data_IF_494689108101
#
_entry.id   IF_494689108101
#
_cell.length_a   1.000
_cell.length_b   1.000
_cell.length_c   1.000
_cell.angle_alpha   90.00
_cell.angle_beta   90.00
_cell.angle_gamma   90.00
#
_symmetry.space_group_name_H-M   'P 1'
#
loop_
_entity.id
_entity.type
_entity.pdbx_description
1 polymer ?
#
# COMPACT_ATOMS: atom_id res chain seq x y z
N UNK A 1 77.72 22.13 15.45
CA UNK A 1 77.33 20.96 15.34
C UNK A 1 76.09 21.06 16.00
N UNK A 2 75.02 20.59 14.23
CA UNK A 2 74.90 19.63 13.85
C UNK A 2 73.20 18.40 15.20
N UNK A 3 72.04 18.85 15.29
CA UNK A 3 71.46 18.33 13.88
C UNK A 3 69.80 18.86 13.56
N UNK A 4 69.26 18.65 12.20
CA UNK A 4 68.01 18.90 12.36
C UNK A 4 67.18 17.56 12.24
N UNK A 5 66.03 17.74 12.92
CA UNK A 5 64.75 16.85 12.52
C UNK A 5 63.70 17.53 12.54
N UNK A 6 62.50 17.53 11.19
CA UNK A 6 61.46 18.14 11.18
C UNK A 6 60.71 16.83 11.31
N UNK A 7 59.54 16.82 11.89
CA UNK A 7 58.55 15.85 11.94
C UNK A 7 57.05 16.60 11.73
N UNK A 8 56.78 15.86 10.51
CA UNK A 8 55.47 16.80 9.61
C UNK A 8 54.22 15.44 9.80
N UNK A 9 53.21 16.08 10.05
CA UNK A 9 52.33 16.16 10.72
C UNK A 9 50.98 15.45 9.28
N UNK A 10 50.84 14.19 9.25
CA UNK A 10 50.36 13.72 8.33
C UNK A 10 48.95 13.26 8.64
N UNK A 11 48.36 14.53 8.56
CA UNK A 11 46.61 13.69 8.59
C UNK A 11 46.03 13.02 7.42
N UNK A 12 45.64 11.95 7.75
CA UNK A 12 44.65 11.03 6.50
C UNK A 12 43.45 10.98 6.97
N UNK A 13 42.66 12.05 6.43
CA UNK A 13 41.41 12.42 6.12
C UNK A 13 41.07 11.42 5.24
N UNK A 14 40.13 9.74 5.63
CA UNK A 14 39.50 9.28 5.44
C UNK A 14 38.20 9.44 4.78
N UNK A 15 37.77 10.49 3.75
CA UNK A 15 36.52 10.54 2.67
C UNK A 15 36.22 9.33 2.71
N UNK A 16 35.29 9.01 3.54
CA UNK A 16 34.13 7.75 3.42
C UNK A 16 32.97 8.45 2.45
N UNK A 17 32.72 8.18 1.00
CA UNK A 17 31.66 8.55 0.47
C UNK A 17 30.43 7.55 0.19
N UNK A 18 30.04 7.43 1.16
CA UNK A 18 28.70 6.93 1.12
C UNK A 18 27.69 7.28 0.15
N UNK A 19 27.62 6.39 -1.14
CA UNK A 19 27.17 6.42 -2.33
C UNK A 19 25.70 6.07 -1.57
N UNK A 20 24.60 6.77 -2.48
CA UNK A 20 23.47 6.28 -2.32
C UNK A 20 23.07 5.08 -3.27
N UNK A 21 22.71 3.73 -2.71
CA UNK A 21 22.55 2.50 -3.62
C UNK A 21 21.27 2.84 -4.51
N UNK A 22 21.44 3.44 -5.69
CA UNK A 22 20.91 3.50 -7.16
C UNK A 22 20.76 2.22 -6.93
N UNK A 23 19.44 1.51 -7.31
CA UNK A 23 19.15 -0.12 -8.10
C UNK A 23 19.39 0.66 -9.52
N UNK A 24 20.21 -0.24 -10.13
CA UNK A 24 20.15 -0.19 -11.89
C UNK A 24 19.17 -0.50 -12.59
N UNK A 25 19.19 -0.06 -13.88
CA UNK A 25 17.78 -0.01 -14.35
C UNK A 25 17.10 -1.26 -14.97
N UNK A 26 18.13 -2.11 -15.13
CA UNK A 26 18.18 -3.84 -14.99
C UNK A 26 17.13 -4.18 -13.59
N UNK A 27 17.82 -3.95 -12.39
CA UNK A 27 17.09 -4.13 -11.06
C UNK A 27 16.30 -4.05 -10.92
N UNK A 28 15.49 -2.52 -11.47
CA UNK A 28 14.22 -2.03 -11.66
C UNK A 28 13.29 -2.67 -12.90
N UNK A 29 13.69 -2.89 -13.51
CA UNK A 29 13.05 -4.05 -14.83
C UNK A 29 12.59 -5.26 -14.02
N UNK A 30 13.93 -5.65 -13.40
CA UNK A 30 13.63 -7.08 -12.74
C UNK A 30 12.14 -7.42 -11.60
N UNK A 31 12.40 -6.01 -10.79
CA UNK A 31 11.75 -6.11 -9.34
C UNK A 31 10.21 -5.53 -10.54
N UNK A 32 9.89 -5.23 -11.51
CA UNK A 32 8.41 -4.54 -11.84
C UNK A 32 8.03 -5.84 -12.24
N UNK A 33 8.86 -6.82 -12.99
CA UNK A 33 8.35 -8.05 -13.45
C UNK A 33 7.86 -8.89 -12.74
N UNK A 34 8.78 -8.95 -11.59
CA UNK A 34 8.75 -9.77 -10.26
C UNK A 34 7.24 -9.51 -9.43
N UNK A 35 6.95 -8.17 -9.47
CA UNK A 35 5.88 -7.24 -9.11
C UNK A 35 4.59 -7.83 -9.99
N UNK A 36 4.92 -7.66 -11.32
CA UNK A 36 3.50 -8.40 -11.82
C UNK A 36 3.01 -9.45 -11.94
N UNK A 37 4.29 -11.04 -11.74
CA UNK A 37 3.90 -11.55 -12.20
C UNK A 37 3.02 -11.67 -10.41
N UNK A 38 3.40 -11.68 -9.59
CA UNK A 38 2.99 -11.62 -8.25
C UNK A 38 1.20 -11.08 -8.01
N UNK A 39 1.27 -10.13 -8.75
CA UNK A 39 -0.14 -9.64 -8.82
C UNK A 39 -1.15 -10.53 -10.12
N UNK A 40 -0.61 -10.99 -10.87
CA UNK A 40 -1.01 -11.96 -11.63
C UNK A 40 -1.07 -13.19 -11.11
N UNK A 41 -0.47 -13.73 -10.17
CA UNK A 41 -0.52 -14.97 -9.05
C UNK A 41 -1.81 -14.99 -8.51
N UNK A 42 -1.73 -13.84 -7.69
CA UNK A 42 -2.79 -13.78 -6.84
C UNK A 42 -4.14 -13.58 -6.74
N UNK A 43 -4.34 -12.73 -8.48
CA UNK A 43 -5.60 -12.63 -9.32
C UNK A 43 -6.01 -13.91 -9.86
N UNK A 44 -4.90 -14.66 -10.37
CA UNK A 44 -5.81 -16.37 -10.35
C UNK A 44 -6.33 -17.45 -9.19
N UNK A 45 -5.59 -17.10 -8.30
CA UNK A 45 -5.88 -18.18 -7.24
C UNK A 45 -7.48 -17.50 -6.95
N UNK A 46 -7.70 -15.72 -6.51
CA UNK A 46 -9.04 -15.66 -6.60
C UNK A 46 -10.05 -15.76 -7.49
N UNK A 47 -9.73 -15.86 -8.97
CA UNK A 47 -10.72 -16.52 -9.86
C UNK A 47 -10.84 -17.76 -9.20
N UNK A 48 -9.69 -18.75 -9.00
CA UNK A 48 -9.84 -20.22 -8.58
C UNK A 48 -10.78 -20.30 -7.26
N UNK A 49 -10.77 -19.32 -6.79
CA UNK A 49 -11.64 -19.70 -5.30
C UNK A 49 -13.21 -18.85 -6.16
N UNK A 50 -13.39 -18.14 -6.88
CA UNK A 50 -15.19 -17.65 -7.39
C UNK A 50 -15.24 -19.11 -7.74
N UNK A 51 -14.61 -19.85 -8.46
CA UNK A 51 -15.09 -20.88 -9.13
C UNK A 51 -15.25 -22.11 -8.05
N UNK A 52 -14.54 -22.31 -7.10
CA UNK A 52 -14.76 -23.14 -6.09
C UNK A 52 -16.41 -22.87 -5.13
N UNK A 53 -15.80 -21.56 -4.77
CA UNK A 53 -17.35 -20.89 -4.64
C UNK A 53 -18.49 -21.52 -4.84
N UNK A 54 -18.43 -21.34 -6.16
CA UNK A 54 -19.76 -21.12 -7.17
C UNK A 54 -20.27 -23.15 -7.18
N UNK A 55 -19.47 -23.90 -6.96
CA UNK A 55 -19.73 -25.22 -7.29
C UNK A 55 -19.75 -25.48 -6.23
N UNK A 56 -19.64 -24.75 -4.61
CA UNK A 56 -20.08 -25.28 -3.53
C UNK A 56 -21.47 -24.79 -3.37
N UNK A 57 -22.11 -23.52 -3.68
CA UNK A 57 -23.61 -23.02 -3.46
C UNK A 57 -23.80 -22.65 -4.88
N UNK A 58 -24.47 -23.50 -5.52
CA UNK A 58 -24.95 -23.38 -6.67
C UNK A 58 -26.41 -22.27 -6.82
N UNK A 59 -26.87 -22.24 -5.85
CA UNK A 59 -28.09 -20.91 -5.72
C UNK A 59 -27.63 -19.46 -4.94
N UNK A 60 -26.46 -18.57 -4.70
CA UNK A 60 -26.25 -17.94 -4.05
C UNK A 60 -25.73 -16.81 -5.06
N UNK A 61 -26.37 -15.73 -5.38
CA UNK A 61 -26.38 -14.69 -6.48
C UNK A 61 -24.87 -13.85 -5.48
N UNK A 62 -24.03 -14.49 -5.23
CA UNK A 62 -22.61 -13.72 -4.25
C UNK A 62 -21.45 -13.77 -5.51
N UNK A 63 -21.74 -14.36 -7.06
CA UNK A 63 -21.36 -14.50 -8.42
C UNK A 63 -21.48 -12.27 -8.97
N UNK A 64 -22.47 -11.86 -8.81
CA UNK A 64 -22.46 -10.53 -9.20
C UNK A 64 -21.48 -9.71 -8.71
N UNK A 65 -20.65 -9.83 -7.57
CA UNK A 65 -19.95 -8.29 -7.20
C UNK A 65 -18.23 -8.97 -7.35
N UNK A 66 -18.44 -10.43 -8.17
CA UNK A 66 -16.73 -10.92 -7.91
C UNK A 66 -15.93 -9.94 -9.06
N UNK A 67 -16.61 -9.37 -10.18
CA UNK A 67 -15.86 -9.08 -10.91
C UNK A 67 -14.91 -7.64 -10.91
N UNK A 68 -16.24 -6.92 -9.89
CA UNK A 68 -15.29 -5.73 -9.07
C UNK A 68 -14.85 -6.28 -8.26
N UNK A 69 -14.77 -7.38 -7.33
CA UNK A 69 -13.87 -7.31 -5.98
C UNK A 69 -12.32 -7.77 -6.90
N UNK A 70 -12.70 -7.97 -7.77
CA UNK A 70 -11.08 -8.92 -8.71
C UNK A 70 -10.59 -7.63 -9.20
N UNK A 71 -11.33 -6.68 -9.96
CA UNK A 71 -10.61 -5.47 -10.03
C UNK A 71 -10.11 -4.66 -9.52
N UNK A 72 -10.78 -4.56 -7.79
CA UNK A 72 -10.85 -3.59 -6.73
C UNK A 72 -9.19 -3.84 -6.12
N UNK A 73 -9.40 -5.34 -6.15
CA UNK A 73 -7.88 -6.08 -5.43
C UNK A 73 -6.63 -6.01 -6.23
N UNK A 74 -6.73 -5.81 -7.96
CA UNK A 74 -5.82 -5.85 -8.68
C UNK A 74 -5.75 -4.37 -8.45
N UNK A 75 -6.89 -3.35 -8.41
CA UNK A 75 -5.96 -1.72 -9.10
C UNK A 75 -5.29 -1.86 -7.50
N UNK A 76 -5.44 -1.92 -6.36
CA UNK A 76 -4.98 -1.37 -5.11
C UNK A 76 -3.43 -2.02 -5.09
N UNK A 77 -3.23 -3.12 -5.13
CA UNK A 77 -1.51 -3.43 -5.45
C UNK A 77 -1.28 -2.67 -6.72
N UNK A 78 -1.83 -2.45 -7.79
CA UNK A 78 -1.26 -1.72 -8.83
C UNK A 78 -0.81 -0.14 -8.68
N UNK A 79 -1.85 0.58 -7.91
CA UNK A 79 -1.61 2.00 -7.81
C UNK A 79 -0.93 2.34 -6.60
N UNK A 80 -0.68 1.00 -5.42
CA UNK A 80 0.56 1.52 -4.88
C UNK A 80 1.62 1.13 -5.06
N UNK A 81 2.31 0.03 -5.68
CA UNK A 81 3.26 -0.29 -5.97
C UNK A 81 4.37 0.21 -7.40
N UNK A 82 3.11 0.37 -8.19
CA UNK A 82 3.41 1.18 -9.44
C UNK A 82 3.13 2.44 -9.67
N UNK A 83 2.37 3.19 -9.43
CA UNK A 83 2.64 4.57 -9.02
C UNK A 83 2.72 5.45 -7.67
N UNK A 84 2.04 4.71 -6.56
CA UNK A 84 2.56 5.77 -5.18
C UNK A 84 3.83 5.41 -4.65
N UNK A 85 4.73 4.09 -4.60
CA UNK A 85 5.50 3.79 -4.22
C UNK A 85 6.84 4.64 -4.92
N UNK A 86 6.54 4.28 -6.23
CA UNK A 86 7.48 5.01 -6.83
C UNK A 86 7.66 6.63 -6.79
N UNK A 87 6.55 7.32 -7.31
CA UNK A 87 6.18 8.72 -6.77
C UNK A 87 7.09 9.75 -5.69
N UNK A 88 7.21 8.63 -4.34
CA UNK A 88 7.97 9.18 -3.10
C UNK A 88 9.17 9.15 -3.01
N UNK A 89 9.55 8.03 -4.41
CA UNK A 89 10.70 8.46 -4.45
C UNK A 89 11.76 9.43 -5.24
N UNK A 90 11.10 10.19 -6.22
CA UNK A 90 11.49 10.96 -6.87
C UNK A 90 11.26 12.44 -5.85
N UNK A 91 12.40 13.06 -6.56
CA UNK A 91 12.85 14.82 -5.98
C UNK A 91 12.90 15.45 -6.95
N UNK A 92 11.58 16.81 -6.99
CA UNK A 92 10.76 16.69 -6.01
C UNK A 92 10.00 15.63 -6.26
N UNK A 93 9.00 15.46 -4.69
CA UNK A 93 7.75 14.45 -4.75
C UNK A 93 6.84 15.39 -5.49
N UNK A 94 5.77 14.42 -6.22
CA UNK A 94 4.61 14.79 -7.20
C UNK A 94 3.64 14.78 -5.99
N UNK A 95 3.85 15.50 -5.35
CA UNK A 95 2.10 15.40 -4.51
C UNK A 95 0.75 15.71 -4.83
N UNK A 96 0.59 15.91 -6.05
CA UNK A 96 -0.69 15.68 -7.09
C UNK A 96 -0.92 14.25 -7.36
N UNK A 97 0.34 13.24 -7.77
CA UNK A 97 0.01 12.17 -8.03
C UNK A 97 -0.35 11.42 -6.81
N UNK A 98 0.48 11.84 -5.85
CA UNK A 98 0.37 11.17 -4.30
C UNK A 98 -1.03 11.42 -4.13
N UNK A 99 -1.79 12.60 -4.14
CA UNK A 99 -3.08 12.46 -3.90
C UNK A 99 -4.25 12.18 -4.78
N UNK A 100 -3.59 11.61 -5.91
CA UNK A 100 -4.75 11.09 -6.76
C UNK A 100 -4.57 9.57 -6.55
N UNK A 101 -3.43 8.52 -6.44
CA UNK A 101 -3.19 7.70 -6.03
C UNK A 101 -3.47 7.14 -4.68
N UNK A 102 -3.89 7.85 -3.71
CA UNK A 102 -4.30 8.05 -2.14
C UNK A 102 -5.76 7.68 -2.07
N UNK A 103 -6.54 9.03 -3.25
CA UNK A 103 -7.84 8.71 -3.40
C UNK A 103 -8.25 7.21 -4.04
N UNK A 104 -7.48 7.17 -4.99
CA UNK A 104 -8.22 5.68 -5.80
C UNK A 104 -8.24 4.56 -4.92
N UNK A 105 -7.06 4.37 -4.10
CA UNK A 105 -6.41 3.34 -3.12
C UNK A 105 -7.87 3.51 -2.18
N UNK A 106 -8.11 4.96 -1.74
CA UNK A 106 -9.42 4.81 -0.89
C UNK A 106 -11.00 4.42 -0.82
N UNK A 107 -10.75 4.60 -2.21
CA UNK A 107 -12.65 4.56 -2.73
C UNK A 107 -12.30 2.82 -3.15
N UNK A 108 -11.24 2.26 -3.55
CA UNK A 108 -11.02 1.01 -4.08
C UNK A 108 -11.26 0.32 -2.98
N UNK A 109 -10.67 0.53 -1.43
CA UNK A 109 -10.41 -0.29 -0.33
C UNK A 109 -11.86 0.00 0.13
N UNK A 110 -12.61 1.17 0.25
CA UNK A 110 -14.29 1.26 0.94
C UNK A 110 -15.20 0.43 0.01
N UNK A 111 -14.82 0.12 -1.49
CA UNK A 111 -15.72 -0.82 -2.38
C UNK A 111 -15.51 -2.35 -1.49
N UNK A 112 -14.10 -2.76 -1.70
CA UNK A 112 -13.78 -3.90 -1.40
C UNK A 112 -14.14 -4.17 -0.03
N UNK A 113 -14.54 -4.08 1.24
CA UNK A 113 -14.65 -3.91 2.55
C UNK A 113 -16.39 -4.31 2.06
N UNK A 114 -17.02 -3.02 1.05
CA UNK A 114 -18.24 -3.76 1.41
C UNK A 114 -18.99 -4.33 0.71
N UNK A 115 -17.95 -5.51 -0.38
CA UNK A 115 -18.07 -6.07 -0.95
C UNK A 115 -18.01 -7.62 -0.59
N UNK A 116 -16.58 -7.82 0.44
CA UNK A 116 -16.59 -8.61 1.17
C UNK A 116 -17.29 -9.13 2.29
N UNK A 117 -17.60 -8.11 3.24
CA UNK A 117 -18.13 -8.00 4.45
C UNK A 117 -19.38 -7.46 4.88
N UNK A 118 -19.88 -7.25 4.03
CA UNK A 118 -21.25 -6.98 3.70
C UNK A 118 -22.47 -7.24 5.08
N UNK A 119 -22.03 -8.25 5.38
CA UNK A 119 -22.87 -8.94 6.68
C UNK A 119 -22.57 -8.53 7.71
N UNK A 120 -21.07 -8.47 8.21
CA UNK A 120 -20.56 -7.54 9.32
C UNK A 120 -21.37 -6.47 9.25
N UNK A 121 -20.46 -5.27 8.58
CA UNK A 121 -21.11 -4.15 8.28
C UNK A 121 -22.44 -3.77 8.94
N UNK A 122 -23.29 -4.87 8.29
CA UNK A 122 -24.72 -4.10 8.78
C UNK A 122 -25.22 -4.62 10.87
N UNK A 123 -23.75 -4.97 11.22
CA UNK A 123 -23.93 -4.89 12.63
C UNK A 123 -23.18 -4.16 13.53
N UNK A 124 -22.34 -2.76 12.62
CA UNK A 124 -21.97 -1.96 13.11
C UNK A 124 -22.34 -0.54 12.96
N UNK A 125 -23.47 -0.52 12.63
CA UNK A 125 -23.76 0.78 11.59
C UNK A 125 -24.11 1.88 12.74
N UNK A 126 -24.55 1.27 13.88
CA UNK A 126 -25.33 2.06 14.81
C UNK A 126 -24.15 3.11 15.40
N UNK A 127 -22.76 3.44 15.29
CA UNK A 127 -21.79 3.46 16.00
C UNK A 127 -21.57 4.62 14.95
N UNK A 128 -22.25 6.13 15.03
CA UNK A 128 -21.74 7.50 15.13
C UNK A 128 -20.26 7.63 14.14
N UNK A 129 -20.23 8.03 12.94
CA UNK A 129 -19.35 9.24 12.44
C UNK A 129 -18.87 10.09 14.19
N UNK A 130 -17.78 8.98 14.40
CA UNK A 130 -16.66 9.93 15.82
C UNK A 130 -15.94 10.49 14.54
N UNK A 131 -15.89 11.84 14.62
CA UNK A 131 -15.14 13.14 14.06
C UNK A 131 -13.61 12.42 14.58
N UNK A 132 -12.98 11.74 13.36
CA UNK A 132 -11.28 11.57 13.95
C UNK A 132 -10.30 12.18 14.52
N UNK A 133 -10.07 11.95 16.00
CA UNK A 133 -9.39 12.97 16.58
C UNK A 133 -8.41 12.95 15.63
N UNK A 134 -7.33 14.43 15.72
CA UNK A 134 -6.48 14.60 14.93
C UNK A 134 -5.17 13.83 15.83
N UNK A 135 -4.79 12.49 15.00
CA UNK A 135 -3.55 11.96 15.08
C UNK A 135 -2.33 12.82 14.86
N UNK A 136 -1.50 12.86 16.01
CA UNK A 136 0.09 13.31 16.08
C UNK A 136 0.43 13.63 14.31
N UNK A 137 1.43 14.90 13.91
CA UNK A 137 1.55 15.11 12.34
C UNK A 137 2.84 13.54 12.62
N UNK A 138 2.36 12.44 11.71
CA UNK A 138 2.82 11.70 11.09
C UNK A 138 3.44 12.58 9.97
N UNK A 139 4.56 12.00 9.50
CA UNK A 139 5.09 12.18 8.21
C UNK A 139 4.61 11.55 6.95
N UNK A 140 4.75 11.77 5.54
CA UNK A 140 3.80 11.30 4.71
C UNK A 140 4.62 10.08 4.13
N UNK A 141 5.81 10.16 4.66
CA UNK A 141 6.42 8.66 4.13
C UNK A 141 5.78 8.01 5.32
N UNK A 142 6.12 7.82 6.84
CA UNK A 142 5.99 6.93 7.53
C UNK A 142 4.16 6.17 6.98
N UNK A 143 3.44 7.50 6.74
CA UNK A 143 2.14 7.10 6.47
C UNK A 143 2.05 6.40 5.08
N UNK A 144 2.94 6.42 4.18
CA UNK A 144 2.79 5.21 3.14
C UNK A 144 3.28 3.96 3.49
N UNK A 145 4.70 3.54 4.01
CA UNK A 145 4.45 3.05 4.70
C UNK A 145 3.63 1.86 5.19
N UNK A 146 3.24 2.59 6.06
CA UNK A 146 1.85 1.78 6.42
C UNK A 146 1.05 1.66 5.90
N UNK A 147 0.56 2.38 4.40
CA UNK A 147 -0.10 2.19 3.77
C UNK A 147 0.62 0.75 2.92
N UNK A 148 1.83 0.76 2.51
CA UNK A 148 2.29 -0.34 2.07
C UNK A 148 2.17 -1.66 2.74
N UNK A 149 2.62 -1.58 3.76
CA UNK A 149 2.62 -2.44 4.94
C UNK A 149 1.01 -3.36 4.67
N UNK A 150 -0.01 -2.61 5.01
CA UNK A 150 -1.73 -2.85 5.24
C UNK A 150 -2.10 -3.21 4.27
N UNK A 151 -1.59 -3.06 2.67
CA UNK A 151 -2.36 -3.46 1.31
C UNK A 151 -1.16 -4.69 1.04
N UNK A 152 -0.11 -4.83 1.63
CA UNK A 152 0.85 -6.21 1.24
C UNK A 152 0.11 -6.99 2.44
N UNK A 153 -0.34 -6.71 3.75
CA UNK A 153 -0.58 -7.28 4.75
C UNK A 153 -2.45 -8.28 4.38
N UNK A 154 -3.22 -7.32 3.63
CA UNK A 154 -4.30 -7.81 3.32
C UNK A 154 -4.21 -8.63 1.94
N UNK A 155 -3.72 -8.53 1.29
CA UNK A 155 -3.38 -8.90 -0.47
C UNK A 155 -3.15 -10.24 0.13
N UNK A 156 -1.77 -10.84 0.63
CA UNK A 156 -1.33 -11.99 1.54
C UNK A 156 -2.16 -12.69 2.29
N UNK A 157 -3.24 -12.15 2.91
CA UNK A 157 -4.42 -12.88 3.76
C UNK A 157 -4.72 -14.60 2.89
N UNK A 158 -4.51 -15.21 3.67
CA UNK A 158 -5.42 -16.83 4.08
C UNK A 158 -6.68 -16.84 3.09
N UNK A 159 -7.34 -15.91 3.35
CA UNK A 159 -8.77 -15.88 3.28
C UNK A 159 -9.07 -15.84 1.24
N UNK A 160 -7.73 -15.52 0.74
CA UNK A 160 -7.90 -15.32 -0.70
C UNK A 160 -6.51 -16.46 -1.30
N UNK A 161 -6.27 -17.08 -0.60
CA UNK A 161 -5.37 -18.54 -1.00
C UNK A 161 -6.05 -19.75 -0.61
N UNK A 162 -6.81 -20.22 -0.13
CA UNK A 162 -7.67 -21.56 0.48
C UNK A 162 -8.99 -21.53 1.45
N UNK A 163 -9.83 -21.31 0.53
CA UNK A 163 -11.60 -21.50 0.86
C UNK A 163 -11.58 -22.41 1.84
N UNK A 164 -10.64 -23.65 1.50
CA UNK A 164 -10.95 -25.09 2.38
C UNK A 164 -10.86 -24.25 4.52
N UNK A 165 -10.23 -23.19 4.71
CA UNK A 165 -9.74 -22.92 5.60
C UNK A 165 -9.99 -21.17 6.41
N UNK A 166 -10.99 -20.93 5.27
CA UNK A 166 -11.44 -19.66 6.32
C UNK A 166 -11.73 -19.56 7.74
N UNK A 167 -10.50 -19.07 7.90
CA UNK A 167 -11.22 -18.79 9.89
C UNK A 167 -11.21 -17.35 9.66
N UNK A 168 -12.44 -17.89 11.03
CA UNK A 168 -12.79 -16.04 11.27
C UNK A 168 -11.58 -14.99 12.15
N UNK A 169 -10.21 -15.78 12.45
CA UNK A 169 -9.45 -14.48 12.52
C UNK A 169 -8.90 -14.39 11.29
N UNK A 170 -8.63 -14.87 9.77
CA UNK A 170 -8.51 -14.57 8.44
C UNK A 170 -9.45 -13.32 8.38
N UNK A 171 -10.14 -13.70 8.40
CA UNK A 171 -11.67 -12.87 7.93
C UNK A 171 -11.10 -11.58 8.33
N UNK A 172 -11.12 -11.56 10.08
CA UNK A 172 -11.45 -10.22 11.14
C UNK A 172 -9.91 -9.82 10.62
N UNK A 173 -8.73 -10.01 10.35
CA UNK A 173 -7.70 -9.30 10.16
C UNK A 173 -7.81 -8.61 8.69
N UNK A 174 -8.40 -9.53 7.54
CA UNK A 174 -8.54 -8.48 6.16
C UNK A 174 -9.68 -7.40 6.38
N UNK A 175 -10.31 -7.32 6.86
CA UNK A 175 -11.31 -6.38 7.36
C UNK A 175 -10.62 -5.23 8.25
N UNK A 176 -9.80 -5.81 9.28
CA UNK A 176 -8.87 -4.69 9.72
C UNK A 176 -7.63 -3.74 8.92
N UNK A 177 -7.17 -5.08 8.06
CA UNK A 177 -6.00 -4.38 7.00
C UNK A 177 -6.83 -3.27 6.24
N UNK A 178 -8.35 -3.71 5.57
CA UNK A 178 -8.84 -2.80 4.49
C UNK A 178 -8.99 -1.72 5.91
N UNK A 179 -9.56 -1.41 6.78
CA UNK A 179 -10.23 -0.51 7.49
C UNK A 179 -8.87 0.06 7.67
N UNK A 180 -7.43 -0.30 8.26
CA UNK A 180 -6.17 0.70 8.05
C UNK A 180 -6.06 1.24 6.71
N UNK A 181 -5.94 0.31 5.87
CA UNK A 181 -5.76 1.14 4.26
C UNK A 181 -6.79 2.60 4.08
N UNK A 182 -7.73 2.23 4.38
CA UNK A 182 -9.36 3.07 4.44
C UNK A 182 -8.88 4.43 5.00
N UNK A 183 -8.37 4.52 6.34
CA UNK A 183 -7.73 5.43 7.38
C UNK A 183 -6.99 6.21 6.83
N UNK A 184 -5.61 5.13 6.67
CA UNK A 184 -4.69 5.65 6.23
C UNK A 184 -4.07 6.95 4.88
N UNK A 185 -5.17 6.20 3.45
CA UNK A 185 -5.26 6.44 2.27
C UNK A 185 -6.07 8.12 2.51
N UNK A 186 -7.05 7.69 3.63
CA UNK A 186 -7.60 9.47 3.63
C UNK A 186 -6.88 10.08 4.53
N UNK A 187 -5.91 10.28 5.36
CA UNK A 187 -5.05 10.79 5.98
C UNK A 187 -3.95 11.24 4.78
N UNK A 188 -3.40 10.60 4.07
CA UNK A 188 -2.26 11.07 3.06
C UNK A 188 -3.02 11.87 1.97
N UNK A 189 -4.22 11.49 1.76
CA UNK A 189 -5.23 12.14 0.65
C UNK A 189 -5.30 13.54 1.62
N UNK A 190 -5.24 13.98 2.41
CA UNK A 190 -5.83 15.38 3.05
C UNK A 190 -4.28 16.15 3.56
N UNK A 191 -3.28 15.13 3.45
CA UNK A 191 -1.67 16.10 3.49
C UNK A 191 -1.37 16.25 2.21
N UNK A 192 -1.43 15.61 1.03
CA UNK A 192 -1.17 15.99 -0.07
C UNK A 192 -1.92 16.85 -0.66
N UNK A 193 -2.89 17.25 -0.70
CA UNK A 193 -4.64 17.98 -0.70
C UNK A 193 -3.97 19.57 -0.29
N UNK A 194 -3.44 19.47 1.15
CA UNK A 194 -2.89 20.79 2.02
C UNK A 194 -1.65 21.32 1.14
N UNK A 195 -0.42 20.08 0.92
CA UNK A 195 0.73 20.67 -0.09
C UNK A 195 0.41 21.12 -1.32
N UNK A 196 -0.74 20.57 -1.95
CA UNK A 196 -0.73 21.23 -3.13
C UNK A 196 -1.54 22.27 -3.77
N UNK A 197 -2.35 22.66 -2.57
CA UNK A 197 -2.91 24.23 -2.35
C UNK A 197 -2.02 25.21 -1.91
N UNK A 198 -1.38 24.78 -0.80
CA UNK A 198 -0.26 26.08 -0.31
C UNK A 198 0.96 26.17 -1.80
N UNK A 199 0.93 25.49 -2.49
CA UNK A 199 2.28 25.44 -3.75
C UNK A 199 1.44 26.49 -4.71
N UNK A 200 -0.19 26.10 -5.04
CA UNK A 200 -0.54 26.63 -5.82
C UNK A 200 -0.96 28.09 -5.97
N UNK A 201 -0.98 28.59 -4.32
CA UNK A 201 -1.04 29.93 -3.97
C UNK A 201 0.05 30.60 -3.78
N UNK A 202 0.91 30.18 -4.02
CA UNK A 202 2.41 31.15 -4.07
C UNK A 202 2.51 31.70 -5.73
#
# INVERSE_FOLDING_TARGET
MMKQLFLAIFLIAVSASTTPAQSSPEQAAKNARDRFSEIKNRSFEMERMKREANKRNAGDNSTLKFPEIKEDFEKIQKVNSEVLQPTVLTSPINYAEVLNSALEINRRAVRLKSNLFSAESKRKEDVKNKKQTAAEPQSIEILLNTLDASINSFVHNSIFQDIKLVNSQDSLKAQNDLETVIKISFVIKEKAEKITKGISGK
#
